data_IF_957239928996
#
_entry.id   IF_957239928996
#
_cell.length_a   1.000
_cell.length_b   1.000
_cell.length_c   1.000
_cell.angle_alpha   90.00
_cell.angle_beta   90.00
_cell.angle_gamma   90.00
#
_symmetry.space_group_name_H-M   'P 1'
#
loop_
_entity.id
_entity.type
_entity.pdbx_description
1 polymer ?
#
# COMPACT_ATOMS: atom_id res chain seq x y z
N UNK A 1 -55.84 12.80 -27.15
CA UNK A 1 -55.29 11.36 -26.45
C UNK A 1 -53.95 11.27 -26.59
N UNK A 2 -53.65 12.08 -28.37
CA UNK A 2 -51.86 11.63 -29.02
C UNK A 2 -51.09 12.63 -28.04
N UNK A 3 -51.56 13.61 -27.80
CA UNK A 3 -50.78 15.33 -27.26
C UNK A 3 -50.37 14.52 -25.67
N UNK A 4 -51.05 14.12 -24.93
CA UNK A 4 -51.35 13.88 -23.87
C UNK A 4 -49.66 12.24 -23.65
N UNK A 5 -50.11 11.31 -24.68
CA UNK A 5 -49.35 10.33 -24.20
C UNK A 5 -47.66 10.89 -24.72
N UNK A 6 -47.62 11.98 -25.31
CA UNK A 6 -46.20 12.44 -25.89
C UNK A 6 -45.71 13.26 -24.98
N UNK A 7 -46.51 14.09 -24.33
CA UNK A 7 -46.12 14.64 -22.76
C UNK A 7 -45.44 14.01 -22.05
N UNK A 8 -46.25 12.72 -21.74
CA UNK A 8 -46.26 11.34 -20.35
C UNK A 8 -44.93 10.81 -21.30
N UNK A 9 -44.14 10.84 -22.32
CA UNK A 9 -43.27 10.06 -22.64
C UNK A 9 -42.28 10.88 -22.35
N UNK A 10 -42.50 12.10 -22.89
CA UNK A 10 -41.27 13.06 -22.81
C UNK A 10 -41.00 13.07 -20.93
N UNK A 11 -42.35 13.44 -20.64
CA UNK A 11 -42.14 13.39 -18.63
C UNK A 11 -41.20 12.17 -17.97
N UNK A 12 -41.73 10.74 -18.50
CA UNK A 12 -40.83 9.75 -18.49
C UNK A 12 -39.49 9.98 -18.46
N UNK A 13 -39.33 9.91 -19.94
CA UNK A 13 -37.87 9.98 -20.49
C UNK A 13 -37.23 11.12 -19.82
N UNK A 14 -37.65 12.64 -19.05
CA UNK A 14 -36.66 12.97 -18.21
C UNK A 14 -36.65 12.60 -16.88
N UNK A 15 -37.06 12.00 -16.37
CA UNK A 15 -37.97 11.57 -15.10
C UNK A 15 -36.06 10.16 -15.07
N UNK A 16 -36.49 9.30 -16.42
CA UNK A 16 -35.49 8.25 -16.59
C UNK A 16 -33.55 9.20 -16.53
N UNK A 17 -33.55 9.88 -17.18
CA UNK A 17 -32.47 10.62 -17.62
C UNK A 17 -31.87 11.18 -16.49
N UNK A 18 -32.82 11.55 -15.70
CA UNK A 18 -32.25 12.78 -14.35
C UNK A 18 -31.78 11.33 -13.24
N UNK A 19 -32.92 9.99 -12.79
CA UNK A 19 -32.44 9.21 -12.00
C UNK A 19 -31.21 7.82 -12.81
N UNK A 20 -30.79 8.42 -14.35
CA UNK A 20 -29.90 7.95 -14.74
C UNK A 20 -28.72 8.70 -14.46
N UNK A 21 -28.51 9.84 -14.31
CA UNK A 21 -27.50 11.01 -14.11
C UNK A 21 -27.55 11.06 -12.67
N UNK A 22 -28.36 10.47 -12.04
CA UNK A 22 -28.24 10.81 -10.31
C UNK A 22 -26.81 8.96 -10.19
N UNK A 23 -27.30 8.18 -10.41
CA UNK A 23 -27.07 7.08 -10.47
C UNK A 23 -25.15 7.24 -10.88
N UNK A 24 -25.27 7.63 -11.88
CA UNK A 24 -24.00 8.18 -12.81
C UNK A 24 -23.20 9.12 -11.58
N UNK A 25 -23.41 10.03 -11.56
CA UNK A 25 -22.77 11.02 -10.77
C UNK A 25 -22.48 10.27 -9.01
N UNK A 26 -23.52 9.84 -8.51
CA UNK A 26 -23.48 9.23 -7.22
C UNK A 26 -21.98 7.82 -7.48
N UNK A 27 -22.11 7.08 -8.79
CA UNK A 27 -20.77 6.43 -8.35
C UNK A 27 -19.45 6.50 -8.78
N UNK A 28 -19.81 7.87 -9.96
CA UNK A 28 -18.32 8.31 -10.89
C UNK A 28 -18.02 9.81 -10.50
N UNK A 29 -18.89 10.12 -9.66
CA UNK A 29 -18.64 11.57 -8.61
C UNK A 29 -18.68 12.55 -10.51
N UNK A 30 -18.78 13.84 -10.36
CA UNK A 30 -18.99 15.14 -11.14
C UNK A 30 -17.51 15.30 -12.25
N UNK A 31 -17.55 14.74 -13.16
CA UNK A 31 -16.10 14.73 -14.13
C UNK A 31 -15.42 16.53 -13.81
N UNK A 32 -16.28 17.46 -14.24
CA UNK A 32 -15.27 18.72 -13.96
C UNK A 32 -15.19 19.14 -12.73
N UNK A 33 -15.60 18.37 -11.55
CA UNK A 33 -14.80 18.36 -10.30
C UNK A 33 -13.73 17.41 -10.10
N UNK A 34 -13.98 16.10 -10.76
CA UNK A 34 -12.63 15.20 -11.19
C UNK A 34 -11.83 15.76 -11.93
N UNK A 35 -11.59 16.81 -12.30
CA UNK A 35 -10.47 17.35 -13.09
C UNK A 35 -9.79 18.81 -12.34
N UNK A 36 -11.10 19.74 -11.75
CA UNK A 36 -10.73 20.56 -10.98
C UNK A 36 -9.69 20.17 -9.52
N UNK A 37 -10.22 19.57 -9.14
CA UNK A 37 -9.87 18.64 -7.34
C UNK A 37 -7.87 18.26 -7.98
N UNK A 38 -8.14 17.09 -9.10
CA UNK A 38 -7.04 16.86 -9.59
C UNK A 38 -5.64 17.45 -9.96
N UNK A 39 -6.02 18.66 -10.37
CA UNK A 39 -4.91 19.72 -10.88
C UNK A 39 -4.96 20.69 -9.04
N UNK A 40 -5.64 20.84 -8.61
CA UNK A 40 -5.20 21.34 -7.46
C UNK A 40 -4.32 20.24 -6.21
N UNK A 41 -4.94 19.07 -6.64
CA UNK A 41 -3.71 18.24 -5.77
C UNK A 41 -2.52 17.79 -6.34
N UNK A 42 -2.27 18.11 -7.56
CA UNK A 42 -0.79 18.27 -8.45
C UNK A 42 -0.30 19.17 -7.97
N UNK A 43 -0.37 20.32 -7.80
CA UNK A 43 -0.10 21.40 -7.73
C UNK A 43 0.36 22.05 -6.14
N UNK A 44 -0.53 21.09 -5.18
CA UNK A 44 -0.43 20.61 -3.97
C UNK A 44 1.27 19.79 -4.17
N UNK A 45 1.16 18.55 -4.17
CA UNK A 45 2.12 17.84 -4.71
C UNK A 45 3.29 18.54 -5.27
N UNK A 46 3.35 19.39 -6.11
CA UNK A 46 4.34 20.03 -6.65
C UNK A 46 5.54 20.76 -5.67
N UNK A 47 4.11 21.79 -5.06
CA UNK A 47 4.52 22.95 -3.93
C UNK A 47 5.41 21.83 -2.51
N UNK A 48 4.56 20.44 -1.98
CA UNK A 48 5.25 20.14 -0.77
C UNK A 48 6.50 20.07 -1.30
N UNK A 49 6.52 18.80 -2.51
CA UNK A 49 7.87 18.35 -2.56
C UNK A 49 9.35 18.55 -3.68
N UNK A 50 8.76 19.89 -3.68
CA UNK A 50 9.74 20.79 -4.83
C UNK A 50 10.18 20.18 -5.87
N UNK A 51 9.32 19.40 -6.60
CA UNK A 51 9.52 18.91 -7.67
C UNK A 51 8.10 18.25 -8.77
N UNK A 52 8.05 18.11 -10.11
CA UNK A 52 7.06 17.73 -10.35
C UNK A 52 5.93 16.39 -10.78
N UNK A 53 4.91 16.58 -10.76
CA UNK A 53 4.65 15.32 -10.41
C UNK A 53 3.70 15.06 -11.44
N UNK A 54 3.54 13.86 -12.40
CA UNK A 54 2.23 13.64 -13.33
C UNK A 54 1.03 12.67 -12.66
N UNK A 55 -0.11 13.48 -12.84
CA UNK A 55 -1.25 12.72 -12.99
C UNK A 55 -1.60 11.39 -13.81
N UNK A 56 -1.71 10.01 -13.44
CA UNK A 56 -1.47 9.08 -14.03
C UNK A 56 -3.25 8.42 -14.20
N UNK A 57 -3.65 8.80 -13.22
CA UNK A 57 -5.37 8.30 -13.31
C UNK A 57 -6.47 9.60 -11.85
N UNK A 58 -7.14 9.74 -12.56
CA UNK A 58 -8.48 10.86 -11.63
C UNK A 58 -9.18 9.54 -11.35
N UNK A 59 -9.30 9.91 -9.81
CA UNK A 59 -9.93 9.01 -8.96
C UNK A 59 -11.23 9.56 -8.56
N UNK A 60 -12.41 8.22 -7.96
CA UNK A 60 -13.13 9.12 -7.01
C UNK A 60 -14.20 8.06 -6.15
N UNK A 61 -13.85 8.16 -5.41
CA UNK A 61 -14.47 7.21 -3.83
C UNK A 61 -15.92 7.50 -3.59
N UNK A 62 -16.73 6.56 -3.96
CA UNK A 62 -18.35 7.01 -3.89
C UNK A 62 -18.84 6.74 -2.44
N UNK A 63 -17.71 6.20 -1.78
CA UNK A 63 -18.38 6.08 0.03
C UNK A 63 -18.11 6.78 0.42
N UNK A 64 -17.67 7.76 0.02
CA UNK A 64 -16.91 9.19 1.11
C UNK A 64 -16.92 10.64 0.03
N UNK A 65 -17.34 10.24 -1.14
CA UNK A 65 -17.83 11.41 -1.94
C UNK A 65 -16.18 11.87 -2.78
N UNK A 66 -15.03 11.63 -2.50
CA UNK A 66 -14.12 12.58 -2.24
C UNK A 66 -13.50 12.10 -3.36
N UNK A 67 -12.72 13.10 -3.87
CA UNK A 67 -11.89 12.93 -5.34
C UNK A 67 -10.38 12.86 -5.09
N UNK A 68 -9.35 12.36 -6.17
CA UNK A 68 -8.22 12.13 -5.81
C UNK A 68 -7.41 11.65 -6.97
N UNK A 69 -6.51 11.51 -7.05
CA UNK A 69 -5.21 11.14 -8.30
C UNK A 69 -4.26 9.59 -7.85
N UNK A 70 -4.24 9.26 -8.94
CA UNK A 70 -2.93 8.32 -9.19
C UNK A 70 -2.00 9.29 -9.76
N UNK A 71 -0.53 9.13 -8.78
CA UNK A 71 0.35 9.98 -9.44
C UNK A 71 1.80 9.18 -9.33
N UNK A 72 2.96 10.10 -10.46
CA UNK A 72 3.95 9.41 -10.33
C UNK A 72 5.05 11.02 -9.82
N UNK A 73 6.40 11.04 -9.19
CA UNK A 73 7.47 11.91 -9.50
C UNK A 73 7.60 12.01 -11.13
N UNK A 74 8.17 13.20 -11.79
CA UNK A 74 8.53 13.19 -12.63
C UNK A 74 10.05 12.14 -13.36
N UNK A 75 10.90 12.25 -12.05
CA UNK A 75 12.14 11.73 -12.35
C UNK A 75 11.81 10.47 -11.56
N UNK A 76 10.96 9.73 -10.97
CA UNK A 76 11.11 8.19 -10.97
C UNK A 76 9.48 7.83 -11.30
N UNK A 77 9.23 7.50 -12.72
CA UNK A 77 7.91 6.93 -13.12
C UNK A 77 6.98 5.91 -12.74
N UNK A 78 8.31 5.29 -12.10
CA UNK A 78 8.05 3.38 -11.52
C UNK A 78 6.94 3.60 -10.24
N UNK A 79 7.30 4.66 -9.67
CA UNK A 79 7.18 5.20 -7.88
C UNK A 79 5.87 5.99 -8.36
N UNK A 80 4.78 4.75 -7.67
CA UNK A 80 3.51 5.41 -8.14
C UNK A 80 2.52 5.40 -6.67
N UNK A 81 1.66 6.69 -6.37
CA UNK A 81 1.17 6.60 -5.53
C UNK A 81 -0.43 7.32 -5.63
N UNK A 82 -1.18 7.52 -4.40
CA UNK A 82 -2.33 8.11 -4.72
C UNK A 82 -2.74 9.08 -3.93
N UNK A 83 -3.32 10.27 -4.01
CA UNK A 83 -3.57 11.24 -3.45
C UNK A 83 -4.78 11.50 -3.21
N UNK A 84 -5.45 12.50 -2.09
CA UNK A 84 -6.89 12.55 -2.25
C UNK A 84 -7.58 13.95 -1.30
N UNK A 85 -8.40 14.44 -2.22
CA UNK A 85 -9.41 15.66 -0.91
C UNK A 85 -8.91 15.21 0.60
N UNK A 86 -8.31 15.71 1.44
CA UNK A 86 -8.16 15.98 2.78
C UNK A 86 -9.32 15.70 3.90
N UNK A 87 -9.04 15.59 4.76
CA UNK A 87 -9.95 15.53 6.26
C UNK A 87 -9.46 16.13 7.10
N UNK A 88 -10.43 16.08 8.49
CA UNK A 88 -10.12 17.57 9.75
C UNK A 88 -9.10 18.44 9.40
N UNK A 89 -7.82 18.76 9.65
CA UNK A 89 -7.08 19.71 9.46
C UNK A 89 -6.46 19.65 7.80
N UNK A 90 -5.98 18.21 7.48
CA UNK A 90 -5.62 18.18 6.34
C UNK A 90 -6.36 18.70 5.06
N UNK A 91 -6.11 19.65 4.08
CA UNK A 91 -6.69 19.85 2.96
C UNK A 91 -6.55 19.21 2.21
N UNK A 92 -5.09 18.73 1.61
CA UNK A 92 -5.14 17.49 0.84
C UNK A 92 -4.22 16.31 1.68
N UNK A 93 -4.42 14.87 1.48
CA UNK A 93 -3.94 13.66 2.07
C UNK A 93 -2.96 13.36 0.79
N UNK A 94 -1.61 13.01 0.33
CA UNK A 94 -0.86 12.33 0.08
C UNK A 94 -0.40 11.24 0.61
N UNK A 95 0.14 10.30 -0.39
CA UNK A 95 0.71 8.25 0.13
C UNK A 95 1.96 8.74 -0.71
N UNK A 96 2.97 9.77 -1.14
CA UNK A 96 4.11 9.85 -1.62
C UNK A 96 5.64 9.43 -0.80
N UNK A 97 5.47 9.89 0.57
CA UNK A 97 6.46 9.41 1.56
C UNK A 97 6.30 8.12 1.76
N UNK A 98 4.63 7.51 1.79
CA UNK A 98 5.25 6.24 1.88
C UNK A 98 5.61 4.94 0.77
N UNK A 99 5.18 5.48 -0.39
CA UNK A 99 5.68 4.79 -1.76
C UNK A 99 7.15 5.32 -1.39
N UNK A 100 7.62 5.91 -1.13
CA UNK A 100 9.18 6.05 -1.23
C UNK A 100 9.73 5.39 0.30
N UNK A 101 9.12 5.62 1.24
CA UNK A 101 9.63 4.00 2.00
C UNK A 101 9.83 3.05 1.58
N UNK A 102 8.09 2.77 1.34
CA UNK A 102 8.13 1.14 0.79
C UNK A 102 9.35 0.72 -0.35
N UNK A 103 9.72 1.42 -1.42
CA UNK A 103 10.50 1.53 -2.11
C UNK A 103 12.20 1.07 -1.92
N UNK A 104 12.53 2.30 -0.64
CA UNK A 104 13.68 2.23 0.17
C UNK A 104 13.86 0.93 1.13
N UNK A 105 12.94 0.41 1.95
CA UNK A 105 12.67 -1.01 2.45
C UNK A 105 12.95 -2.34 1.13
N UNK A 106 12.25 -2.12 0.20
CA UNK A 106 12.42 -3.19 -0.21
C UNK A 106 14.04 -3.04 -1.46
N UNK A 107 14.25 -1.66 -1.69
CA UNK A 107 15.55 -1.45 -2.56
C UNK A 107 16.64 -2.04 -1.32
N UNK A 108 16.68 -1.67 0.14
CA UNK A 108 18.16 -2.39 1.32
C UNK A 108 17.54 -3.56 1.21
N UNK A 109 17.04 -4.35 1.34
CA UNK A 109 16.95 -5.63 1.25
C UNK A 109 16.68 -6.37 0.01
N UNK A 110 16.75 -5.96 -1.17
CA UNK A 110 16.52 -7.17 -2.32
C UNK A 110 17.22 -8.29 -2.76
N UNK A 111 18.82 -7.41 -2.47
CA UNK A 111 19.94 -8.46 -2.57
C UNK A 111 19.88 -9.33 -1.48
N UNK A 112 19.82 -8.87 -0.29
CA UNK A 112 19.66 -9.92 0.63
C UNK A 112 18.67 -10.89 0.97
N UNK A 113 17.21 -10.78 0.07
CA UNK A 113 16.61 -11.64 0.53
C UNK A 113 16.78 -12.48 -0.82
N UNK A 114 16.93 -12.02 -1.83
CA UNK A 114 17.62 -12.65 -3.25
C UNK A 114 18.80 -13.88 -2.99
N UNK A 115 19.63 -13.41 -2.29
CA UNK A 115 20.75 -14.60 -1.91
C UNK A 115 20.40 -15.52 -0.65
N UNK A 116 19.50 -15.05 -0.05
CA UNK A 116 19.16 -16.55 1.49
C UNK A 116 17.61 -17.18 0.65
N UNK A 117 16.51 -16.68 -0.24
CA UNK A 117 15.38 -17.00 -0.58
C UNK A 117 15.71 -16.82 -2.09
N UNK A 118 16.79 -17.38 -2.79
CA UNK A 118 16.68 -17.14 -4.10
C UNK A 118 15.86 -18.18 -5.06
N UNK A 119 14.97 -19.31 -4.48
CA UNK A 119 13.53 -19.28 -4.37
C UNK A 119 12.17 -18.45 -4.23
N UNK A 120 12.05 -18.02 -3.61
CA UNK A 120 10.95 -17.12 -3.32
C UNK A 120 10.05 -16.61 -4.84
N UNK A 121 8.73 -16.76 -4.19
CA UNK A 121 7.79 -16.68 -5.38
C UNK A 121 7.66 -15.11 -5.46
N UNK A 122 7.44 -14.65 -3.83
CA UNK A 122 7.32 -13.06 -3.73
C UNK A 122 8.34 -12.75 -2.73
N UNK A 123 8.66 -11.15 -3.15
CA UNK A 123 9.02 -10.18 -2.50
C UNK A 123 8.89 -8.97 -2.22
N UNK A 124 8.12 -8.23 -1.33
CA UNK A 124 7.24 -7.05 -1.48
C UNK A 124 7.77 -6.59 -0.06
N UNK A 125 8.02 -4.96 -0.24
CA UNK A 125 8.16 -4.30 0.88
C UNK A 125 6.62 -3.33 0.95
N UNK A 126 6.16 -3.22 2.33
CA UNK A 126 4.93 -2.21 2.52
C UNK A 126 4.82 -1.26 3.96
N UNK A 127 4.27 -0.10 3.83
CA UNK A 127 4.36 0.33 4.88
C UNK A 127 2.48 1.08 5.43
N UNK A 128 2.94 1.51 6.65
CA UNK A 128 1.56 1.54 7.42
C UNK A 128 1.26 2.49 7.00
N UNK A 129 -0.13 2.82 6.27
CA UNK A 129 -0.49 4.16 5.54
C UNK A 129 -0.69 5.11 6.39
N UNK A 130 -0.50 6.50 5.61
CA UNK A 130 -1.39 7.90 6.66
C UNK A 130 -0.68 8.62 7.68
N UNK A 131 0.80 8.08 7.74
CA UNK A 131 1.38 8.90 8.57
C UNK A 131 2.65 9.87 7.56
N UNK A 132 2.30 9.72 6.39
CA UNK A 132 3.45 10.42 5.50
C UNK A 132 3.22 12.28 6.21
N UNK A 133 1.74 12.49 6.11
CA UNK A 133 1.31 14.14 6.37
C UNK A 133 1.48 14.12 7.98
N UNK A 134 1.80 13.15 8.80
CA UNK A 134 2.42 13.41 10.41
C UNK A 134 3.61 14.08 10.12
N UNK A 135 4.62 12.73 9.46
CA UNK A 135 5.84 12.21 9.80
C UNK A 135 7.06 13.54 9.21
N UNK A 136 6.13 13.72 7.93
CA UNK A 136 7.08 14.75 6.72
C UNK A 136 6.81 16.39 6.91
N UNK A 137 7.55 17.03 6.90
CA UNK A 137 7.26 18.51 7.64
C UNK A 137 7.76 19.37 6.32
N UNK A 138 8.62 18.59 5.16
CA UNK A 138 9.65 19.56 4.38
C UNK A 138 9.78 18.58 3.50
N UNK A 139 10.13 19.48 2.07
CA UNK A 139 9.79 18.93 0.77
C UNK A 139 10.53 17.54 0.64
N UNK A 140 12.36 17.34 1.00
CA UNK A 140 12.28 15.81 1.55
C UNK A 140 12.28 14.72 2.25
N UNK A 141 11.71 13.80 2.11
CA UNK A 141 11.50 12.14 2.40
C UNK A 141 12.44 11.77 3.58
N UNK A 142 12.42 11.58 4.81
CA UNK A 142 13.24 11.17 5.87
C UNK A 142 13.63 9.95 5.11
N UNK A 143 14.98 9.17 5.36
CA UNK A 143 15.08 7.63 5.55
C UNK A 143 13.49 7.59 6.64
N UNK A 144 12.51 6.01 5.90
CA UNK A 144 12.75 5.15 6.99
C UNK A 144 12.71 4.58 8.34
N UNK A 145 14.42 4.79 8.09
CA UNK A 145 15.49 4.37 9.77
C UNK A 145 15.32 5.43 10.25
N UNK A 146 14.82 6.88 10.04
CA UNK A 146 15.27 8.15 10.88
C UNK A 146 13.83 8.21 11.35
N UNK A 147 12.59 7.64 11.33
CA UNK A 147 11.34 8.10 11.26
C UNK A 147 10.59 7.02 11.89
N UNK A 148 9.75 7.25 13.28
CA UNK A 148 9.28 6.02 13.42
C UNK A 148 7.71 5.97 12.85
N UNK A 149 8.47 5.37 11.60
CA UNK A 149 7.18 4.71 10.60
C UNK A 149 7.13 2.89 10.73
N UNK A 150 5.92 2.56 10.50
CA UNK A 150 5.87 0.56 10.57
C UNK A 150 5.95 0.36 9.03
N UNK A 151 7.30 -0.44 8.36
CA UNK A 151 7.54 -0.91 7.30
C UNK A 151 7.59 -2.40 7.69
N UNK A 152 7.37 -2.91 6.89
CA UNK A 152 6.95 -4.60 6.73
C UNK A 152 7.79 -5.13 5.37
N UNK A 153 7.95 -6.24 5.85
CA UNK A 153 8.68 -7.40 4.19
C UNK A 153 7.80 -8.20 4.51
N UNK A 154 7.52 -8.62 3.33
CA UNK A 154 6.72 -10.02 2.89
C UNK A 154 7.82 -10.82 1.77
N UNK A 155 8.06 -11.78 2.40
CA UNK A 155 8.78 -13.28 1.60
C UNK A 155 7.58 -14.34 1.42
N UNK A 156 7.30 -14.79 0.17
CA UNK A 156 6.69 -15.65 -0.18
C UNK A 156 7.86 -16.88 -0.88
N UNK A 157 7.40 -18.34 -0.22
CA UNK A 157 7.94 -19.40 -1.31
C UNK A 157 7.18 -20.71 -1.32
N UNK A 158 7.74 -21.77 -2.06
CA UNK A 158 6.70 -22.47 -1.69
C UNK A 158 6.90 -23.73 -0.66
N UNK A 159 6.67 -24.74 -0.26
CA UNK A 159 7.02 -25.60 0.56
C UNK A 159 6.48 -25.81 2.04
N UNK A 160 7.20 -25.76 2.99
CA UNK A 160 6.67 -26.20 4.01
C UNK A 160 8.20 -25.39 5.25
N UNK A 161 7.79 -24.96 6.25
CA UNK A 161 8.55 -24.90 7.29
C UNK A 161 8.70 -25.64 8.36
N UNK A 162 7.49 -26.96 8.49
CA UNK A 162 7.82 -28.07 9.30
C UNK A 162 7.96 -29.39 9.02
N UNK A 163 8.77 -29.39 10.11
CA UNK A 163 10.18 -30.48 9.71
C UNK A 163 11.36 -29.72 9.33
N UNK A 164 11.74 -28.68 9.11
CA UNK A 164 12.44 -27.86 7.65
C UNK A 164 13.50 -27.51 8.90
N UNK A 165 14.85 -27.75 9.39
CA UNK A 165 15.72 -26.58 10.34
C UNK A 165 16.27 -25.68 9.18
N UNK A 166 16.45 -25.94 7.92
CA UNK A 166 16.72 -24.82 7.30
C UNK A 166 16.75 -24.28 7.06
N UNK A 167 14.90 -24.25 6.71
CA UNK A 167 14.15 -23.20 6.66
C UNK A 167 13.96 -22.01 7.83
N UNK A 168 14.37 -22.47 9.24
CA UNK A 168 14.78 -21.36 10.43
C UNK A 168 15.92 -20.86 10.28
N UNK A 169 16.95 -21.50 9.59
CA UNK A 169 18.21 -20.71 9.85
C UNK A 169 17.91 -19.80 8.84
N UNK A 170 17.53 -19.84 7.24
CA UNK A 170 17.11 -18.89 6.40
C UNK A 170 16.58 -17.86 7.09
N UNK A 171 14.91 -17.95 8.13
CA UNK A 171 14.25 -16.59 8.56
C UNK A 171 15.55 -16.22 9.41
N UNK A 172 16.21 -17.42 10.72
CA UNK A 172 17.60 -16.32 11.53
C UNK A 172 18.19 -15.61 10.54
N UNK A 173 18.73 -15.92 9.40
CA UNK A 173 19.59 -15.23 8.41
C UNK A 173 18.82 -13.16 7.91
N UNK A 174 17.75 -13.90 7.74
CA UNK A 174 16.82 -12.73 7.32
C UNK A 174 16.38 -11.95 8.40
N UNK A 175 16.12 -12.18 9.64
CA UNK A 175 15.37 -11.64 10.91
C UNK A 175 16.92 -10.78 11.75
N UNK A 176 18.37 -11.43 11.51
CA UNK A 176 19.60 -11.15 11.66
C UNK A 176 19.64 -10.01 10.97
N UNK A 177 19.77 -9.69 9.65
CA UNK A 177 19.89 -8.65 8.94
C UNK A 177 19.42 -7.66 9.04
N UNK A 178 17.92 -7.30 9.44
CA UNK A 178 16.66 -6.92 9.61
C UNK A 178 16.88 -6.31 10.97
N UNK A 179 17.40 -6.75 12.02
CA UNK A 179 17.66 -6.40 13.18
C UNK A 179 18.79 -5.56 13.03
N UNK A 180 20.03 -5.13 12.22
CA UNK A 180 21.00 -4.72 12.22
C UNK A 180 20.51 -2.87 11.60
N UNK A 181 19.29 -3.16 10.91
CA UNK A 181 19.23 -1.68 10.14
C UNK A 181 18.37 -0.64 11.18
N UNK A 182 18.21 -1.10 12.28
CA UNK A 182 18.14 -0.61 13.60
C UNK A 182 16.37 -0.02 13.51
N UNK A 183 16.01 -0.20 12.24
CA UNK A 183 14.58 0.38 12.04
C UNK A 183 13.04 -0.02 12.14
N UNK A 184 12.32 0.28 12.23
CA UNK A 184 10.69 -0.04 12.53
C UNK A 184 10.51 -1.46 11.68
N UNK A 185 10.88 -2.08 11.17
CA UNK A 185 10.61 -3.39 10.41
C UNK A 185 9.77 -4.49 10.71
N UNK A 186 8.95 -5.36 10.41
CA UNK A 186 7.93 -6.49 10.97
C UNK A 186 8.25 -7.06 9.40
N UNK A 187 8.06 -8.86 9.91
CA UNK A 187 8.36 -9.29 8.67
C UNK A 187 7.36 -10.77 8.76
N UNK A 188 7.11 -10.68 7.54
CA UNK A 188 6.19 -11.76 7.35
C UNK A 188 6.46 -12.94 5.88
N UNK A 189 6.48 -14.31 6.88
CA UNK A 189 6.74 -15.14 5.66
C UNK A 189 5.65 -16.21 5.53
N UNK A 190 5.35 -16.54 4.22
CA UNK A 190 4.54 -16.98 3.26
C UNK A 190 4.72 -18.36 2.97
N UNK A 191 4.44 -19.42 3.31
CA UNK A 191 4.31 -20.85 2.27
C UNK A 191 3.38 -21.46 1.60
N UNK A 192 3.62 -22.15 0.30
CA UNK A 192 2.50 -22.48 -0.31
C UNK A 192 2.88 -23.90 -0.73
N UNK A 193 1.69 -24.84 -0.29
CA UNK A 193 1.66 -25.76 -1.29
C UNK A 193 1.49 -26.05 -2.72
N UNK A 194 0.86 -24.98 -3.18
CA UNK A 194 0.21 -24.86 -4.60
C UNK A 194 -0.02 -22.91 -4.76
N UNK A 195 0.13 -22.72 -6.20
CA UNK A 195 0.18 -21.59 -6.43
C UNK A 195 -0.73 -20.33 -5.30
N UNK A 196 -1.72 -21.09 -5.50
CA UNK A 196 -2.89 -20.07 -4.54
C UNK A 196 -3.15 -20.33 -3.09
N UNK A 197 -2.81 -21.48 -2.71
CA UNK A 197 -2.98 -21.84 -1.15
C UNK A 197 -1.78 -21.73 -0.47
N UNK A 198 -1.95 -20.44 0.22
CA UNK A 198 -1.17 -20.49 1.94
C UNK A 198 -1.48 -21.32 2.77
N UNK A 199 -0.09 -21.66 3.57
CA UNK A 199 -0.41 -23.13 4.31
C UNK A 199 -0.04 -22.57 5.64
N UNK A 200 1.29 -21.83 5.94
CA UNK A 200 1.95 -21.45 6.93
C UNK A 200 2.05 -20.12 6.39
N UNK A 201 1.71 -19.20 7.75
CA UNK A 201 2.27 -17.91 7.80
C UNK A 201 2.87 -17.06 8.96
N UNK A 202 3.98 -16.77 9.21
CA UNK A 202 4.78 -16.66 10.50
C UNK A 202 5.16 -14.96 10.63
N UNK A 203 5.13 -14.48 11.15
CA UNK A 203 4.48 -12.98 11.77
C UNK A 203 5.39 -12.77 12.33
N UNK A 204 7.04 -11.85 12.49
CA UNK A 204 7.51 -11.37 13.33
C UNK A 204 7.84 -9.59 13.73
N UNK A 205 7.05 -9.35 14.44
CA UNK A 205 7.31 -7.73 14.74
C UNK A 205 8.50 -7.57 14.90
N UNK A 206 9.04 -6.12 15.29
CA UNK A 206 10.44 -5.46 16.01
C UNK A 206 10.61 -6.05 17.20
N UNK A 207 9.75 -6.19 18.35
CA UNK A 207 9.82 -6.97 19.72
C UNK A 207 10.10 -8.39 19.22
N UNK A 208 9.54 -9.14 18.95
CA UNK A 208 9.73 -10.46 18.65
C UNK A 208 11.02 -10.48 17.87
N UNK A 209 11.91 -10.06 16.78
CA UNK A 209 12.68 -9.89 16.10
C UNK A 209 14.01 -9.83 16.85
N UNK A 210 13.93 -8.35 17.83
CA UNK A 210 15.12 -7.99 18.80
C UNK A 210 15.51 -9.29 19.61
N UNK A 211 14.63 -9.92 20.11
CA UNK A 211 14.81 -10.93 21.10
C UNK A 211 15.26 -12.25 20.30
N UNK A 212 15.17 -12.46 19.10
CA UNK A 212 15.87 -13.61 18.15
C UNK A 212 17.38 -13.53 18.06
N UNK A 213 17.91 -14.30 18.61
CA UNK A 213 19.78 -14.82 18.54
C UNK A 213 20.09 -15.97 17.60
N UNK A 214 19.20 -17.22 18.02
CA UNK A 214 19.21 -18.83 18.08
C UNK A 214 18.27 -19.12 16.87
N UNK A 215 18.41 -20.04 16.22
CA UNK A 215 17.03 -20.79 15.57
C UNK A 215 16.33 -21.59 16.40
N UNK A 216 16.43 -21.52 17.03
CA UNK A 216 15.57 -22.09 18.98
C UNK A 216 14.77 -21.24 19.32
N UNK A 217 15.34 -19.91 19.02
CA UNK A 217 14.30 -18.46 18.99
C UNK A 217 13.15 -17.93 17.76
N UNK A 218 13.66 -18.61 16.96
CA UNK A 218 12.88 -18.89 15.88
C UNK A 218 11.45 -19.59 15.72
N UNK A 219 12.15 -21.16 15.78
CA UNK A 219 11.33 -22.07 16.33
C UNK A 219 10.15 -21.92 17.43
N UNK A 220 10.76 -21.53 18.54
CA UNK A 220 9.89 -20.75 19.55
C UNK A 220 8.53 -20.29 19.31
N UNK A 221 9.45 -18.89 18.60
CA UNK A 221 8.46 -17.83 18.26
C UNK A 221 7.49 -17.63 16.99
N UNK A 222 7.51 -18.96 16.22
CA UNK A 222 7.45 -19.24 15.09
C UNK A 222 6.07 -20.38 15.22
N UNK A 223 6.14 -20.98 16.41
CA UNK A 223 5.31 -21.86 16.86
C UNK A 223 3.79 -21.02 17.63
N UNK A 224 4.41 -19.79 17.76
CA UNK A 224 3.28 -18.95 18.21
C UNK A 224 2.30 -18.51 17.34
N UNK A 225 2.97 -18.23 16.26
CA UNK A 225 2.32 -17.34 14.96
C UNK A 225 1.81 -18.09 14.05
N UNK A 226 1.37 -19.58 13.83
CA UNK A 226 1.24 -20.82 12.72
C UNK A 226 -0.10 -20.48 12.84
N UNK A 227 -0.91 -19.50 11.68
CA UNK A 227 -2.06 -20.04 10.96
C UNK A 227 -2.14 -20.55 10.05
N UNK A 228 -2.76 -22.97 10.33
CA UNK A 228 -3.06 -22.90 9.37
C UNK A 228 -4.90 -22.70 8.80
N UNK A 229 -5.05 -21.84 7.86
CA UNK A 229 -6.26 -21.57 7.03
C UNK A 229 -6.73 -23.44 6.67
N UNK A 230 -7.66 -24.16 7.30
CA UNK A 230 -8.19 -25.28 6.96
C UNK A 230 -9.01 -25.01 6.19
#
# INVERSE_FOLDING_TARGET
>A
MKLYFRKLLIMCSVVLLSVALFIYVSFSGFPWKKYTVSKEIQAYLDERYDQPFLIKDRLYNFKDGKYGIKATPVKEADLQFTAWEGYGDYEYIDYYPEAVWEKQVYDDFEEIVNKIYPDHTMYNASTAMGFGNELVKGPEIPSYRDVDVLTSIGISTRGSVVGNDSEFARMLAILSEIKKAEANIEVSFHYYRTTEQKIEYLHFDRTIINKITTIEDVKKMARMSVWVNN
#
